data_IF_335391364069
#
_entry.id   IF_335391364069
#
_cell.length_a   1.000
_cell.length_b   1.000
_cell.length_c   1.000
_cell.angle_alpha   90.00
_cell.angle_beta   90.00
_cell.angle_gamma   90.00
#
_symmetry.space_group_name_H-M   'P 1'
#
loop_
_entity.id
_entity.type
_entity.pdbx_description
1 polymer ?
#
# COMPACT_ATOMS: atom_id res chain seq x y z
N UNK A 1 20.54 -28.61 -2.13
CA UNK A 1 18.91 -27.96 -3.12
C UNK A 1 18.76 -26.61 -1.67
N UNK A 2 19.63 -25.89 -1.93
CA UNK A 2 19.94 -24.66 -0.63
C UNK A 2 18.46 -23.79 -1.20
N UNK A 3 17.93 -22.81 -0.30
CA UNK A 3 16.91 -21.58 -0.20
C UNK A 3 15.64 -21.90 0.18
N UNK A 4 15.04 -22.56 0.31
CA UNK A 4 13.72 -23.05 1.13
C UNK A 4 13.50 -22.01 2.54
N UNK A 5 14.54 -21.21 2.56
CA UNK A 5 14.89 -20.12 4.22
C UNK A 5 15.06 -18.78 3.82
N UNK A 6 14.40 -18.09 3.16
CA UNK A 6 14.80 -16.53 2.84
C UNK A 6 13.26 -16.34 2.44
N UNK A 7 12.44 -17.26 2.35
CA UNK A 7 11.00 -16.41 2.02
C UNK A 7 10.37 -16.24 3.26
N UNK A 8 10.67 -16.66 4.26
CA UNK A 8 10.05 -16.47 5.61
C UNK A 8 10.49 -15.35 6.42
N UNK A 9 9.71 -14.00 5.79
CA UNK A 9 9.59 -13.37 6.68
C UNK A 9 10.54 -11.91 6.02
N UNK A 10 9.86 -10.84 5.50
CA UNK A 10 10.39 -9.49 5.41
C UNK A 10 8.86 -8.36 5.54
N UNK A 11 8.37 -8.95 6.36
CA UNK A 11 6.68 -7.77 6.74
C UNK A 11 5.67 -7.93 5.88
N UNK A 12 5.16 -9.32 5.99
CA UNK A 12 3.60 -9.17 5.36
C UNK A 12 2.45 -8.84 6.29
N UNK A 13 2.79 -8.92 7.97
CA UNK A 13 1.40 -7.99 8.70
C UNK A 13 1.09 -6.71 8.44
N UNK A 14 1.53 -5.62 7.87
CA UNK A 14 1.53 -4.80 7.50
C UNK A 14 0.03 -4.83 5.76
N UNK A 15 0.26 -5.85 5.25
CA UNK A 15 -0.77 -6.03 4.39
C UNK A 15 -2.29 -5.67 4.54
N UNK A 16 -2.85 -7.00 5.37
CA UNK A 16 -3.95 -7.07 5.88
C UNK A 16 -4.56 -5.55 6.41
N UNK A 17 -3.48 -5.02 7.00
CA UNK A 17 -3.88 -3.60 7.32
C UNK A 17 -4.39 -2.52 6.54
N UNK A 18 -3.35 -2.36 5.76
CA UNK A 18 -3.77 -1.47 4.59
C UNK A 18 -4.81 -1.61 4.07
N UNK A 19 -4.96 -2.80 3.23
CA UNK A 19 -5.96 -3.70 2.65
C UNK A 19 -7.31 -3.24 3.44
N UNK A 20 -7.61 -3.78 4.65
CA UNK A 20 -8.51 -3.37 5.30
C UNK A 20 -8.77 -2.31 5.66
N UNK A 21 -7.95 -0.98 5.77
CA UNK A 21 -8.09 0.53 6.36
C UNK A 21 -8.24 1.16 4.17
N UNK A 22 -7.67 0.71 3.28
CA UNK A 22 -8.19 1.35 1.93
C UNK A 22 -9.18 0.81 1.75
N UNK A 23 -9.87 -0.49 1.80
CA UNK A 23 -10.98 -1.17 1.32
C UNK A 23 -12.17 -0.10 2.05
N UNK A 24 -11.66 0.00 3.68
CA UNK A 24 -13.09 0.72 4.26
C UNK A 24 -13.02 2.03 4.24
N UNK A 25 -11.99 2.85 3.28
CA UNK A 25 -12.42 4.18 2.84
C UNK A 25 -12.76 4.35 1.62
N UNK A 26 -12.50 3.04 0.93
CA UNK A 26 -13.25 3.56 -0.71
C UNK A 26 -14.86 2.61 -0.71
N UNK A 27 -15.50 2.48 0.61
CA UNK A 27 -16.72 1.83 0.69
C UNK A 27 -17.26 3.08 0.88
N UNK A 28 -16.52 3.80 1.97
CA UNK A 28 -16.99 5.08 2.92
C UNK A 28 -17.01 6.49 1.16
N UNK A 29 -16.42 6.37 0.60
CA UNK A 29 -15.56 7.04 -0.30
C UNK A 29 -16.74 7.13 -1.79
N UNK A 30 -17.10 5.96 -1.81
CA UNK A 30 -18.81 5.25 -2.69
C UNK A 30 -19.79 5.91 -2.34
N UNK A 31 -19.96 5.19 -0.86
CA UNK A 31 -21.21 5.60 -0.35
C UNK A 31 -21.60 7.17 -0.14
N UNK A 32 -20.47 7.76 0.12
CA UNK A 32 -20.34 9.39 0.25
C UNK A 32 -20.84 10.26 -1.13
N UNK A 33 -20.12 9.67 -1.96
CA UNK A 33 -20.30 10.12 -3.35
C UNK A 33 -21.95 10.05 -3.91
N UNK A 34 -22.09 8.49 -3.58
CA UNK A 34 -23.92 8.16 -3.81
C UNK A 34 -24.80 9.04 -3.33
N UNK A 35 -24.56 8.87 -2.32
CA UNK A 35 -25.47 10.21 -1.33
C UNK A 35 -25.21 11.62 -1.94
N UNK A 36 -24.41 11.98 -2.07
CA UNK A 36 -23.64 13.46 -2.92
C UNK A 36 -24.47 13.85 -4.35
N UNK A 37 -24.66 12.76 -4.98
CA UNK A 37 -25.48 12.77 -6.14
C UNK A 37 -26.97 12.78 -5.92
N UNK A 38 -27.18 12.13 -4.80
CA UNK A 38 -28.52 11.91 -4.71
C UNK A 38 -29.42 13.16 -4.01
N UNK A 39 -28.24 13.95 -3.53
CA UNK A 39 -28.70 15.25 -2.64
C UNK A 39 -28.70 16.45 -3.40
N UNK A 40 -27.24 15.88 -4.60
CA UNK A 40 -27.69 17.25 -5.61
C UNK A 40 -29.10 16.44 -6.50
N UNK A 41 -29.02 15.42 -7.10
CA UNK A 41 -30.73 15.78 -7.76
C UNK A 41 -31.64 16.27 -6.87
N UNK A 42 -31.93 16.17 -5.62
CA UNK A 42 -33.10 16.35 -4.95
C UNK A 42 -33.22 18.20 -5.12
N UNK A 43 -31.57 18.46 -4.84
CA UNK A 43 -31.12 20.28 -4.68
C UNK A 43 -31.98 20.52 -6.10
N UNK A 44 -31.39 19.84 -6.86
CA UNK A 44 -31.50 20.40 -8.73
C UNK A 44 -33.33 20.65 -8.82
N UNK A 45 -34.10 19.51 -8.16
CA UNK A 45 -35.37 19.58 -7.64
C UNK A 45 -36.32 20.79 -7.51
N UNK A 46 -35.99 20.44 -6.50
CA UNK A 46 -36.58 21.77 -5.19
C UNK A 46 -35.98 22.89 -6.10
N UNK A 47 -35.60 24.06 -7.13
CA UNK A 47 -35.19 24.41 -7.83
C UNK A 47 -36.56 25.00 -8.74
N UNK A 48 -37.45 25.83 -8.48
CA UNK A 48 -38.59 26.20 -9.20
C UNK A 48 -38.43 27.56 -9.74
N UNK A 49 -39.42 27.81 -10.86
CA UNK A 49 -39.49 29.26 -10.91
C UNK A 49 -39.66 30.32 -9.83
N UNK A 50 -40.41 29.79 -9.06
CA UNK A 50 -41.34 30.40 -7.53
C UNK A 50 -40.17 30.25 -6.35
N UNK A 51 -39.24 29.55 -6.79
CA UNK A 51 -38.21 29.69 -5.36
C UNK A 51 -36.86 28.62 -5.83
N UNK A 52 -36.03 29.98 -6.66
CA UNK A 52 -34.66 29.94 -7.60
C UNK A 52 -33.58 29.86 -6.66
N UNK A 53 -33.83 29.75 -5.34
CA UNK A 53 -32.82 29.01 -4.36
C UNK A 53 -32.64 28.00 -3.87
N UNK A 54 -33.44 27.18 -4.38
CA UNK A 54 -33.96 25.68 -4.09
C UNK A 54 -34.47 25.69 -2.54
N UNK A 55 -34.48 24.58 -1.82
CA UNK A 55 -34.34 24.13 -0.52
C UNK A 55 -32.86 24.18 0.05
N UNK A 56 -32.57 24.68 0.96
CA UNK A 56 -31.30 25.03 1.86
C UNK A 56 -30.79 23.87 2.60
N UNK A 57 -32.25 23.04 3.23
CA UNK A 57 -32.01 22.29 3.75
C UNK A 57 -30.99 21.44 2.73
N UNK A 58 -31.52 20.85 1.75
CA UNK A 58 -30.99 20.32 0.54
C UNK A 58 -29.39 20.39 0.20
N UNK A 59 -29.14 21.56 -0.43
CA UNK A 59 -27.76 22.43 -0.45
C UNK A 59 -27.05 21.97 1.17
N UNK A 60 -26.54 21.87 1.98
CA UNK A 60 -26.48 21.58 3.12
C UNK A 60 -26.17 19.81 3.31
N UNK A 61 -26.98 19.41 3.31
CA UNK A 61 -26.59 18.15 3.19
C UNK A 61 -26.05 17.86 1.58
N UNK A 62 -25.96 18.15 0.65
CA UNK A 62 -24.97 18.39 -0.82
C UNK A 62 -23.61 18.56 -0.13
N UNK A 63 -23.79 19.42 0.58
CA UNK A 63 -22.67 19.89 0.33
C UNK A 63 -21.40 19.54 1.70
N UNK A 64 -22.26 18.52 2.92
CA UNK A 64 -22.00 17.91 3.59
C UNK A 64 -21.23 16.90 3.13
N UNK A 65 -21.87 15.83 2.20
CA UNK A 65 -21.35 14.84 1.48
C UNK A 65 -20.61 14.53 0.27
N UNK A 66 -20.13 15.94 -0.42
CA UNK A 66 -19.47 16.51 -1.33
C UNK A 66 -17.85 16.85 -0.16
N UNK A 67 -17.68 17.50 0.85
CA UNK A 67 -16.85 17.94 1.76
C UNK A 67 -16.35 16.96 2.00
N UNK A 68 -17.50 15.45 2.42
CA UNK A 68 -16.97 14.51 3.07
C UNK A 68 -16.23 13.56 2.69
N UNK A 69 -16.91 13.62 1.70
CA UNK A 69 -16.32 12.26 0.24
C UNK A 69 -15.04 12.86 0.03
N UNK A 70 -14.69 14.23 -0.26
CA UNK A 70 -13.48 14.82 -0.29
C UNK A 70 -12.37 14.77 0.56
N UNK A 71 -12.63 14.57 2.03
CA UNK A 71 -11.69 13.83 2.87
C UNK A 71 -11.48 12.69 2.50
N UNK A 72 -12.60 12.23 2.72
CA UNK A 72 -11.82 10.03 2.28
C UNK A 72 -10.96 10.47 1.00
N UNK A 73 -10.94 11.01 -0.04
CA UNK A 73 -10.16 11.00 -1.39
C UNK A 73 -8.85 11.60 -0.91
N UNK A 74 -8.45 12.45 -0.20
CA UNK A 74 -7.48 13.02 1.13
C UNK A 74 -6.87 11.54 1.49
N UNK A 75 -7.72 11.12 2.23
CA UNK A 75 -7.31 9.67 2.79
C UNK A 75 -6.41 8.93 1.89
N UNK A 76 -7.23 8.92 1.04
CA UNK A 76 -6.88 7.62 -0.20
C UNK A 76 -5.81 7.58 -0.67
N UNK A 77 -5.49 9.46 -1.05
CA UNK A 77 -4.36 9.73 -1.63
C UNK A 77 -3.30 9.49 -0.31
N UNK A 78 -3.33 10.02 0.43
CA UNK A 78 -2.28 9.83 1.88
C UNK A 78 -1.79 8.21 1.75
N UNK A 79 -2.92 7.10 2.03
CA UNK A 79 -2.61 5.99 1.78
C UNK A 79 -1.76 5.57 0.84
N UNK A 80 -1.49 5.90 -0.74
CA UNK A 80 -1.37 6.07 -2.02
C UNK A 80 0.10 6.28 -1.64
N UNK A 81 0.19 7.45 -1.24
CA UNK A 81 2.02 8.00 -0.74
C UNK A 81 2.64 6.92 0.01
N UNK A 82 1.76 7.01 1.39
CA UNK A 82 2.58 6.15 2.20
C UNK A 82 2.96 4.91 1.34
N UNK A 83 2.58 4.10 0.82
CA UNK A 83 2.96 2.84 -0.06
C UNK A 83 3.61 3.08 -1.13
N UNK A 84 4.13 4.45 -1.62
CA UNK A 84 5.49 4.57 -2.44
C UNK A 84 6.10 5.37 -1.37
N UNK A 85 6.45 5.75 -0.42
CA UNK A 85 7.71 5.52 0.31
C UNK A 85 8.06 4.51 0.52
N UNK A 86 7.02 3.13 1.47
CA UNK A 86 7.80 2.44 2.18
C UNK A 86 8.14 1.72 1.10
N UNK A 87 7.53 1.73 -0.01
CA UNK A 87 7.95 0.58 -1.58
C UNK A 87 9.37 1.33 -1.60
N UNK A 88 9.79 2.82 -2.08
CA UNK A 88 10.95 3.29 -2.34
C UNK A 88 12.17 3.23 -0.98
N UNK A 89 11.57 3.33 0.08
CA UNK A 89 12.69 3.07 1.22
C UNK A 89 13.36 1.96 1.38
N UNK A 90 12.16 0.45 0.76
CA UNK A 90 12.41 -0.77 0.86
C UNK A 90 13.50 -0.85 -0.14
N UNK A 91 13.55 -0.63 -1.51
CA UNK A 91 14.31 -0.32 -2.57
C UNK A 91 15.37 -0.03 -2.23
N UNK A 92 15.52 1.63 -1.92
CA UNK A 92 16.77 2.38 -1.59
C UNK A 92 17.51 1.76 -1.04
N UNK A 93 16.76 1.04 0.34
CA UNK A 93 17.97 0.45 1.31
C UNK A 93 18.57 -1.10 0.93
N UNK A 94 17.55 -1.57 -0.14
CA UNK A 94 18.49 -3.40 -1.20
C UNK A 94 19.34 -3.05 -1.71
N UNK A 95 19.29 -1.24 -1.81
CA UNK A 95 20.91 -0.81 -2.69
C UNK A 95 22.15 -0.53 -2.16
N UNK A 96 21.79 -0.25 -0.57
CA UNK A 96 23.14 0.27 0.32
C UNK A 96 23.11 -0.99 1.49
N UNK A 97 22.42 -2.20 0.91
CA UNK A 97 23.33 -3.52 2.02
C UNK A 97 23.86 -4.63 0.71
N UNK A 98 24.96 -3.49 -0.06
CA UNK A 98 26.48 -4.05 -0.46
C UNK A 98 27.06 -5.43 0.69
N UNK A 99 26.46 -6.49 1.23
CA UNK A 99 27.52 -7.30 1.89
C UNK A 99 28.63 -7.31 1.01
N UNK A 100 29.74 -7.16 1.69
CA UNK A 100 30.93 -7.51 0.90
C UNK A 100 31.34 -9.18 0.46
N UNK A 101 31.71 -9.34 -0.43
CA UNK A 101 31.73 -10.70 -0.66
C UNK A 101 32.69 -11.46 0.56
N UNK A 102 31.93 -12.30 1.35
CA UNK A 102 32.88 -13.27 2.04
C UNK A 102 33.76 -14.41 0.64
N UNK A 103 35.01 -13.71 0.88
CA UNK A 103 35.94 -14.29 -0.22
C UNK A 103 36.43 -15.62 0.90
N UNK A 104 35.30 -16.86 0.60
CA UNK A 104 35.51 -17.77 0.57
C UNK A 104 36.17 -18.96 -0.51
N UNK A 105 37.46 -18.10 -1.25
CA UNK A 105 37.75 -19.29 -2.32
C UNK A 105 37.54 -20.60 -1.93
N UNK A 106 36.44 -21.23 -2.40
CA UNK A 106 36.00 -22.34 -2.47
C UNK A 106 36.87 -23.75 -3.07
N UNK A 107 38.39 -22.50 -3.73
CA UNK A 107 38.65 -24.23 -4.15
C UNK A 107 39.91 -24.96 -3.04
N UNK A 108 39.33 -26.27 -3.04
CA UNK A 108 39.08 -27.41 -2.72
C UNK A 108 40.46 -27.82 -3.43
N UNK A 109 41.60 -27.50 -3.04
CA UNK A 109 42.91 -28.13 -3.52
C UNK A 109 43.26 -29.07 -2.70
N UNK A 110 42.48 -30.75 -3.76
CA UNK A 110 42.87 -31.92 -3.30
C UNK A 110 44.35 -32.16 -2.47
N UNK A 111 44.93 -32.47 -1.52
CA UNK A 111 46.39 -32.78 -0.66
C UNK A 111 46.53 -34.14 -0.97
N UNK A 112 46.71 -34.31 -2.46
CA UNK A 112 46.71 -36.27 -2.22
C UNK A 112 48.35 -36.18 -1.25
N UNK A 113 47.99 -36.63 -0.18
CA UNK A 113 49.23 -37.70 0.83
C UNK A 113 49.65 -38.79 0.53
N UNK A 114 50.17 -39.41 -0.55
CA UNK A 114 50.57 -40.67 -0.75
C UNK A 114 51.64 -41.10 0.55
N UNK A 115 50.70 -41.43 1.17
CA UNK A 115 51.80 -42.42 2.26
C UNK A 115 52.22 -43.61 2.18
N UNK A 116 53.61 -43.75 1.47
CA UNK A 116 54.03 -45.10 1.16
C UNK A 116 54.74 -45.37 2.24
N UNK A 117 54.00 -46.68 2.53
CA UNK A 117 54.40 -47.27 3.84
C UNK A 117 55.17 -48.65 3.23
N UNK A 118 56.21 -48.55 3.72
CA UNK A 118 57.36 -49.43 3.42
C UNK A 118 57.51 -50.58 5.04
N UNK A 119 57.01 -51.83 5.14
CA UNK A 119 57.22 -52.61 5.93
C UNK A 119 58.39 -53.81 4.93
N UNK A 120 60.34 -53.36 6.05
CA UNK A 120 60.79 -54.41 6.22
C UNK A 120 61.44 -54.01 7.20
#
# INVERSE_FOLDING_TARGET
MPGLGQIYNQTYWKVPLIWGLGGYWIYEWIHLNDNYKDFRAQYSNSITPANQAGDHLLLTLRDFYRDERDKFAWYLGALYLLNLVDAYVGASLYDFDVSPDLTADGRIVPRVTASLHFSF
#
